data_IF_021490697925
#
_entry.id   IF_021490697925
#
_cell.length_a   1.000
_cell.length_b   1.000
_cell.length_c   1.000
_cell.angle_alpha   90.00
_cell.angle_beta   90.00
_cell.angle_gamma   90.00
#
_symmetry.space_group_name_H-M   'P 1'
#
loop_
_entity.id
_entity.type
_entity.pdbx_description
1 polymer ?
#
# COMPACT_ATOMS: atom_id res chain seq x y z
N UNK A 1 5.26 -6.05 -10.08
CA UNK A 1 4.51 -4.33 -10.50
C UNK A 1 4.16 -3.47 -9.32
N UNK A 2 3.27 -4.29 -8.17
CA UNK A 2 3.01 -3.47 -7.02
C UNK A 2 3.95 -3.27 -6.24
N UNK A 3 4.78 -4.33 -5.70
CA UNK A 3 5.80 -4.71 -4.94
C UNK A 3 6.78 -3.86 -5.27
N UNK A 4 6.67 -3.54 -6.54
CA UNK A 4 8.41 -2.71 -6.85
C UNK A 4 7.49 -0.98 -6.07
N UNK A 5 6.35 -0.19 -7.37
CA UNK A 5 5.47 0.55 -6.69
C UNK A 5 5.74 0.85 -4.94
N UNK A 6 5.40 -0.17 -4.39
CA UNK A 6 5.74 0.05 -2.94
C UNK A 6 6.71 0.07 -2.20
N UNK A 7 8.03 -0.07 -2.95
CA UNK A 7 9.17 -0.14 -2.65
C UNK A 7 9.65 1.10 -3.17
N UNK A 8 9.34 1.94 -4.24
CA UNK A 8 9.97 3.15 -4.00
C UNK A 8 9.00 4.46 -3.65
N UNK A 9 7.78 4.11 -2.77
CA UNK A 9 7.29 5.05 -1.94
C UNK A 9 8.61 4.73 -0.77
N UNK A 10 8.31 3.70 -0.40
CA UNK A 10 9.03 3.43 0.66
C UNK A 10 10.37 4.30 1.13
N UNK A 11 10.87 3.59 -0.26
CA UNK A 11 12.27 4.73 -0.50
C UNK A 11 11.91 6.52 -0.87
N UNK A 12 11.18 6.72 -1.36
CA UNK A 12 10.91 8.05 -1.24
C UNK A 12 10.53 9.31 0.23
N UNK A 13 9.56 8.12 0.70
CA UNK A 13 9.40 8.15 2.52
C UNK A 13 10.42 8.28 3.17
N UNK A 14 11.40 7.25 3.15
CA UNK A 14 12.77 7.59 3.96
C UNK A 14 13.38 8.47 3.78
N UNK A 15 13.62 9.00 2.19
CA UNK A 15 14.37 10.55 2.28
C UNK A 15 13.75 11.24 1.97
N UNK A 16 12.77 11.92 2.16
CA UNK A 16 11.90 13.05 2.53
C UNK A 16 11.19 13.44 3.91
N UNK A 17 11.35 12.58 4.23
CA UNK A 17 10.73 12.03 6.06
C UNK A 17 10.83 10.81 7.02
N UNK A 18 11.99 11.37 7.46
CA UNK A 18 13.05 10.37 8.13
C UNK A 18 11.78 10.18 9.23
N UNK A 19 11.71 11.41 10.18
CA UNK A 19 10.40 11.53 11.17
C UNK A 19 8.70 11.58 11.23
N UNK A 20 8.24 11.12 9.94
CA UNK A 20 6.84 10.69 9.55
C UNK A 20 6.82 9.36 9.53
N UNK A 21 6.65 9.23 11.38
CA UNK A 21 6.41 7.79 11.55
C UNK A 21 5.48 6.92 11.01
N UNK A 22 3.89 7.74 10.97
CA UNK A 22 2.70 7.58 10.69
C UNK A 22 2.71 6.84 8.82
N UNK A 23 3.40 7.86 8.63
CA UNK A 23 3.40 7.45 7.13
C UNK A 23 4.31 6.05 6.31
N UNK A 24 5.81 5.77 7.49
CA UNK A 24 6.46 4.78 7.26
C UNK A 24 5.39 3.34 7.69
N UNK A 25 4.77 3.94 9.11
CA UNK A 25 3.78 2.92 9.74
C UNK A 25 3.11 2.30 8.52
N UNK A 26 2.43 2.96 7.79
CA UNK A 26 0.91 2.98 6.67
C UNK A 26 1.99 2.00 5.82
N UNK A 27 3.33 2.50 5.23
CA UNK A 27 3.78 1.80 4.35
C UNK A 27 4.06 0.36 4.57
N UNK A 28 4.68 0.26 6.14
CA UNK A 28 5.07 -1.49 6.25
C UNK A 28 4.01 -1.92 6.29
N UNK A 29 3.15 -1.32 6.90
CA UNK A 29 1.37 -2.22 7.12
C UNK A 29 0.87 -2.91 6.14
N UNK A 30 0.78 -1.90 4.56
CA UNK A 30 0.47 -2.26 3.48
C UNK A 30 1.32 -3.21 2.69
N UNK A 31 2.78 -3.16 3.32
CA UNK A 31 3.81 -3.96 2.70
C UNK A 31 3.85 -5.15 2.95
N UNK A 32 3.47 -5.31 3.97
CA UNK A 32 2.87 -6.64 4.65
C UNK A 32 1.87 -7.61 4.52
N UNK A 33 1.08 -6.63 4.18
CA UNK A 33 -0.46 -7.10 3.58
C UNK A 33 -0.23 -7.80 1.96
N UNK A 34 0.60 -7.19 1.17
CA UNK A 34 0.91 -7.20 -0.16
C UNK A 34 1.39 -7.98 -0.01
N UNK A 35 2.36 -8.91 0.89
CA UNK A 35 3.24 -10.06 0.97
C UNK A 35 2.28 -10.83 1.10
N UNK A 36 0.88 -11.02 2.36
CA UNK A 36 0.19 -11.77 2.10
C UNK A 36 -0.42 -12.69 1.18
N UNK A 37 -0.46 -11.78 -0.50
CA UNK A 37 -1.36 -11.96 -1.26
C UNK A 37 -0.22 -12.85 -2.24
N UNK A 38 -0.91 -13.66 -2.89
CA UNK A 38 -0.06 -14.94 -4.03
C UNK A 38 -0.32 -13.76 -5.15
N UNK A 39 0.45 -13.43 -5.73
CA UNK A 39 1.03 -12.06 -6.93
C UNK A 39 1.15 -13.42 -8.08
N UNK A 40 1.40 -14.86 -7.79
CA UNK A 40 1.04 -15.68 -9.02
C UNK A 40 -0.35 -16.28 -9.46
N UNK A 41 -1.09 -16.16 -8.16
CA UNK A 41 -2.75 -16.75 -8.58
C UNK A 41 -3.93 -15.22 -8.28
N UNK A 42 -3.21 -14.13 -7.76
CA UNK A 42 -4.36 -13.04 -7.66
C UNK A 42 -3.57 -12.06 -8.68
N UNK A 43 -4.65 -11.16 -9.04
CA UNK A 43 -4.85 -10.07 -9.80
C UNK A 43 -4.62 -8.93 -8.99
N UNK A 44 -3.94 -8.44 -8.38
CA UNK A 44 -4.47 -7.09 -7.43
C UNK A 44 -4.85 -5.90 -8.30
N UNK A 45 -5.84 -5.21 -7.94
CA UNK A 45 -7.29 -4.26 -8.87
C UNK A 45 -6.33 -2.48 -8.77
N UNK A 46 -5.08 -3.16 -9.37
CA UNK A 46 -4.10 -1.44 -9.39
C UNK A 46 -4.78 -0.48 -10.41
N UNK A 47 -5.85 -0.88 -10.93
CA UNK A 47 -7.19 0.55 -11.99
C UNK A 47 -7.63 1.33 -10.33
N UNK A 48 -7.95 0.55 -9.44
CA UNK A 48 -9.06 1.06 -8.50
C UNK A 48 -8.45 1.27 -7.50
N UNK A 49 -8.49 2.97 -7.01
CA UNK A 49 -8.72 3.06 -5.30
C UNK A 49 -9.57 1.68 -4.90
N UNK A 50 -10.74 2.25 -4.75
CA UNK A 50 -11.91 1.45 -4.06
C UNK A 50 -11.51 0.17 -4.39
N UNK A 51 -11.60 -0.99 -4.98
CA UNK A 51 -10.50 -2.65 -5.12
C UNK A 51 -10.01 -2.77 -4.36
N UNK A 52 -8.71 -2.15 -4.88
CA UNK A 52 -7.55 -1.85 -4.02
C UNK A 52 -7.94 -1.89 -2.22
N UNK A 53 -8.30 -0.64 -1.91
CA UNK A 53 -8.97 -0.71 -0.43
C UNK A 53 -9.53 -1.69 0.03
N UNK A 54 -10.52 -2.79 -0.40
CA UNK A 54 -12.05 -3.24 -0.20
C UNK A 54 -10.74 -4.49 -0.14
N UNK A 55 -9.71 -4.99 -0.86
CA UNK A 55 -8.88 -6.27 -0.44
C UNK A 55 -7.88 -5.89 0.59
N UNK A 56 -7.14 -4.77 0.31
CA UNK A 56 -5.99 -4.21 1.89
C UNK A 56 -7.31 -4.87 3.16
N UNK A 57 -8.24 -4.14 3.14
CA UNK A 57 -8.88 -4.36 4.51
C UNK A 57 -9.40 -5.53 4.55
N UNK A 58 -9.96 -6.29 3.92
CA UNK A 58 -10.52 -7.86 3.78
C UNK A 58 -9.08 -8.80 4.37
N UNK A 59 -7.77 -8.40 3.71
CA UNK A 59 -6.34 -8.92 4.44
C UNK A 59 -6.38 -8.41 5.59
N UNK A 60 -6.62 -7.18 6.08
CA UNK A 60 -6.35 -6.64 7.08
C UNK A 60 -7.27 -6.95 8.63
N UNK A 61 -8.32 -7.70 8.26
CA UNK A 61 -9.47 -7.61 9.03
C UNK A 61 -10.06 -6.76 9.63
N UNK A 62 -9.66 -5.34 9.24
CA UNK A 62 -9.96 -4.08 9.86
C UNK A 62 -9.87 -2.51 8.64
N UNK A 63 -10.46 -1.90 8.82
CA UNK A 63 -10.49 -0.66 8.31
C UNK A 63 -9.12 0.30 8.36
N UNK A 64 -8.92 0.53 6.88
CA UNK A 64 -7.81 0.94 6.38
C UNK A 64 -7.92 2.73 7.09
N UNK A 65 -6.53 3.00 7.77
CA UNK A 65 -6.20 4.26 8.42
C UNK A 65 -6.68 5.40 7.06
N UNK A 66 -6.82 6.35 7.59
CA UNK A 66 -6.28 8.02 6.85
C UNK A 66 -4.77 7.58 5.90
N UNK A 67 -3.89 7.46 6.26
CA UNK A 67 -2.45 7.57 5.94
C UNK A 67 -2.80 6.39 5.29
N UNK A 68 -3.32 5.15 5.27
CA UNK A 68 -3.11 3.66 4.81
C UNK A 68 -4.05 3.97 3.05
N UNK A 69 -4.90 4.63 3.36
CA UNK A 69 -5.96 5.37 2.43
C UNK A 69 -5.35 6.30 1.45
N UNK A 70 -4.51 7.42 2.18
CA UNK A 70 -3.53 7.90 0.77
C UNK A 70 -2.71 7.43 0.34
N UNK A 71 -2.22 6.27 0.86
CA UNK A 71 -1.12 5.20 0.38
C UNK A 71 -1.77 4.73 -0.90
N UNK A 72 -2.76 3.81 -0.51
CA UNK A 72 -3.89 3.21 -1.84
C UNK A 72 -4.32 4.13 -2.93
N UNK A 73 -4.45 5.87 -2.87
CA UNK A 73 -4.71 6.17 -3.23
C UNK A 73 -3.22 6.88 -4.61
N UNK A 74 -2.02 6.77 -3.58
CA UNK A 74 -0.79 7.02 -4.43
C UNK A 74 -0.60 5.44 -5.27
N UNK A 75 -0.78 4.10 -4.58
CA UNK A 75 -0.30 3.25 -5.54
C UNK A 75 -1.08 3.17 -6.76
N UNK A 76 -2.26 3.78 -6.81
CA UNK A 76 -3.20 3.62 -8.01
C UNK A 76 -2.71 4.65 -9.11
N UNK A 77 -2.17 5.46 -8.55
CA UNK A 77 -2.10 6.74 -9.35
C UNK A 77 -0.45 6.98 -9.97
N UNK A 78 0.39 6.37 -9.25
CA UNK A 78 1.54 5.81 -9.77
C UNK A 78 1.22 5.48 -11.11
N UNK A 79 2.10 5.87 -12.16
CA UNK A 79 2.39 5.93 -13.70
C UNK A 79 3.77 5.47 -13.59
#
# INVERSE_FOLDING_TARGET
MIQTKILFIEQDVERNSPENSELLVAVRSIKKLLNQIDFQAEVVPLESTKKLSNLLESLKNEPLSNSERLLVKKLVKFK
#
